data_IF_599608794638
#
_entry.id   IF_599608794638
#
_cell.length_a   1.000
_cell.length_b   1.000
_cell.length_c   1.000
_cell.angle_alpha   90.00
_cell.angle_beta   90.00
_cell.angle_gamma   90.00
#
_symmetry.space_group_name_H-M   'P 1'
#
loop_
_entity.id
_entity.type
_entity.pdbx_description
1 polymer ?
#
# COMPACT_ATOMS: atom_id res chain seq x y z
N UNK A 1 -47.06 25.79 17.93
CA UNK A 1 -47.88 24.66 19.11
C UNK A 1 -47.75 23.24 18.87
N UNK A 2 -47.50 22.46 19.93
CA UNK A 2 -47.59 20.74 19.93
C UNK A 2 -48.93 20.54 19.81
N UNK A 3 -49.28 20.22 18.72
CA UNK A 3 -50.72 19.66 17.85
C UNK A 3 -50.74 18.23 18.76
N UNK A 4 -51.45 17.97 18.99
CA UNK A 4 -51.93 16.87 20.00
C UNK A 4 -51.85 15.54 18.91
N UNK A 5 -50.80 14.72 19.09
CA UNK A 5 -50.63 13.58 17.78
C UNK A 5 -49.45 13.34 17.36
N UNK A 6 -48.95 14.50 17.30
CA UNK A 6 -47.63 14.72 16.44
C UNK A 6 -46.54 13.94 17.00
N UNK A 7 -45.80 12.70 16.45
CA UNK A 7 -44.82 11.63 17.26
C UNK A 7 -43.46 12.93 17.55
N UNK A 8 -43.09 13.78 16.64
CA UNK A 8 -42.39 14.75 16.91
C UNK A 8 -42.84 15.99 16.74
N UNK A 9 -41.22 17.20 16.92
CA UNK A 9 -41.96 18.72 17.02
C UNK A 9 -40.77 19.00 16.03
N UNK A 10 -41.21 19.82 15.76
CA UNK A 10 -40.30 21.29 14.86
C UNK A 10 -40.52 22.32 14.91
N UNK A 11 -39.00 22.81 15.67
CA UNK A 11 -38.98 24.15 16.91
C UNK A 11 -38.36 25.00 15.68
N UNK A 12 -38.88 26.20 15.31
CA UNK A 12 -37.78 27.14 14.76
C UNK A 12 -37.15 28.19 15.93
N UNK A 13 -36.31 28.18 15.35
CA UNK A 13 -35.17 28.62 15.57
C UNK A 13 -34.95 30.21 15.74
N UNK A 14 -35.54 31.34 16.06
CA UNK A 14 -35.00 32.86 15.31
C UNK A 14 -33.83 33.67 15.36
N UNK A 15 -33.20 33.09 15.93
CA UNK A 15 -31.80 33.53 16.26
C UNK A 15 -30.46 32.73 15.37
N UNK A 16 -30.88 31.58 14.57
CA UNK A 16 -30.24 31.23 13.99
C UNK A 16 -30.72 30.77 12.28
N UNK A 17 -32.33 31.49 12.56
CA UNK A 17 -32.80 31.28 11.28
C UNK A 17 -33.14 29.89 10.78
N UNK A 18 -33.07 29.09 11.77
CA UNK A 18 -33.45 27.16 11.47
C UNK A 18 -34.48 26.44 12.00
N UNK A 19 -34.91 25.55 11.66
CA UNK A 19 -35.88 24.57 11.87
C UNK A 19 -35.39 23.23 12.45
N UNK A 20 -35.40 23.48 13.69
CA UNK A 20 -35.23 22.41 14.65
C UNK A 20 -36.21 20.94 14.83
N UNK A 21 -35.91 19.97 14.06
CA UNK A 21 -36.86 18.47 14.74
C UNK A 21 -36.55 18.09 15.44
N UNK A 22 -37.17 17.06 16.73
CA UNK A 22 -36.94 16.87 17.61
C UNK A 22 -38.00 15.38 17.96
N UNK A 23 -37.39 14.41 18.70
CA UNK A 23 -38.44 13.39 19.04
C UNK A 23 -38.01 12.67 19.78
N UNK A 24 -38.24 11.40 20.61
CA UNK A 24 -37.97 11.18 21.55
C UNK A 24 -37.31 9.94 21.60
N UNK A 25 -36.34 9.54 22.04
CA UNK A 25 -35.31 8.27 21.52
C UNK A 25 -36.02 6.79 21.58
N UNK A 26 -36.48 6.08 20.82
CA UNK A 26 -37.54 4.84 21.50
C UNK A 26 -36.31 3.92 22.57
N UNK A 27 -34.88 3.87 22.58
CA UNK A 27 -34.56 2.60 23.71
C UNK A 27 -33.98 3.18 24.53
N UNK A 28 -33.90 4.66 24.35
CA UNK A 28 -33.33 5.33 25.95
C UNK A 28 -34.40 6.32 26.03
N UNK A 29 -35.44 5.81 27.26
CA UNK A 29 -36.22 7.04 28.00
C UNK A 29 -35.94 8.21 28.45
N UNK A 30 -36.59 9.44 28.09
CA UNK A 30 -36.31 11.00 28.37
C UNK A 30 -34.89 11.38 27.64
N UNK A 31 -33.83 10.55 26.65
CA UNK A 31 -33.08 11.33 25.63
C UNK A 31 -34.06 11.78 24.40
N UNK A 32 -33.73 13.06 23.93
CA UNK A 32 -34.01 13.25 22.83
C UNK A 32 -33.47 13.27 21.52
N UNK A 33 -33.06 13.07 20.19
CA UNK A 33 -32.98 12.99 19.28
C UNK A 33 -32.99 14.10 18.67
N UNK A 34 -32.39 15.26 18.31
CA UNK A 34 -32.50 16.55 17.86
C UNK A 34 -31.77 16.53 16.68
N UNK A 35 -32.47 16.84 15.06
CA UNK A 35 -31.60 18.52 14.05
C UNK A 35 -31.72 18.95 13.49
N UNK A 36 -31.43 19.85 12.78
CA UNK A 36 -31.25 20.83 12.38
C UNK A 36 -31.07 21.43 10.79
N UNK A 37 -32.23 21.76 10.22
CA UNK A 37 -32.38 21.77 9.38
C UNK A 37 -32.63 23.77 8.85
N UNK A 38 -32.42 23.95 7.38
CA UNK A 38 -32.53 25.32 6.98
C UNK A 38 -34.18 25.89 6.49
N UNK A 39 -35.13 24.38 6.23
CA UNK A 39 -36.43 24.50 5.57
C UNK A 39 -37.39 23.64 6.59
N UNK A 40 -38.37 24.12 6.58
CA UNK A 40 -39.27 23.40 7.49
C UNK A 40 -40.25 22.08 7.01
N UNK A 41 -40.50 21.98 5.90
CA UNK A 41 -40.59 21.02 4.74
C UNK A 41 -40.07 19.87 5.41
N UNK A 42 -38.35 19.78 4.65
CA UNK A 42 -37.28 19.06 4.84
C UNK A 42 -37.12 18.40 6.62
N UNK A 43 -37.78 19.51 7.42
CA UNK A 43 -37.39 18.81 8.71
C UNK A 43 -38.85 17.92 9.10
N UNK A 44 -40.04 18.23 8.85
CA UNK A 44 -40.93 17.49 9.01
C UNK A 44 -40.96 15.89 7.63
N UNK A 45 -40.25 16.27 6.66
CA UNK A 45 -39.78 15.06 5.76
C UNK A 45 -38.95 14.01 6.69
N UNK A 46 -37.96 14.33 7.21
CA UNK A 46 -36.76 13.76 8.48
C UNK A 46 -37.47 13.39 9.32
N UNK A 47 -38.48 13.63 9.85
CA UNK A 47 -39.05 12.86 11.13
C UNK A 47 -39.87 11.87 10.73
N UNK A 48 -40.95 12.60 9.62
CA UNK A 48 -41.71 11.41 9.30
C UNK A 48 -40.75 9.95 9.03
N UNK A 49 -39.79 10.09 7.93
CA UNK A 49 -38.98 8.90 7.98
C UNK A 49 -38.26 8.66 8.72
N UNK A 50 -37.85 9.10 10.16
CA UNK A 50 -37.38 8.49 11.08
C UNK A 50 -38.68 7.80 12.10
N UNK A 51 -39.59 8.61 11.57
CA UNK A 51 -40.87 7.53 12.24
C UNK A 51 -40.84 5.67 11.58
N UNK A 52 -41.06 6.15 10.60
CA UNK A 52 -41.12 4.91 9.97
C UNK A 52 -39.67 3.69 10.18
N UNK A 53 -38.56 4.60 10.42
CA UNK A 53 -37.55 3.50 10.98
C UNK A 53 -37.91 3.12 12.42
N UNK A 54 -38.62 3.78 13.12
CA UNK A 54 -38.44 3.09 14.66
C UNK A 54 -39.98 2.36 15.12
N UNK A 55 -40.82 2.54 13.55
CA UNK A 55 -42.20 1.63 14.07
C UNK A 55 -41.91 0.44 13.50
N UNK A 56 -40.83 0.35 12.18
CA UNK A 56 -40.31 -0.82 11.64
C UNK A 56 -39.23 -1.63 13.16
N UNK A 57 -38.49 -1.16 13.89
CA UNK A 57 -37.59 -1.34 14.64
C UNK A 57 -39.07 -2.03 15.81
N UNK A 58 -39.89 -1.38 16.36
CA UNK A 58 -40.96 -1.83 16.86
C UNK A 58 -41.96 -3.14 16.52
N UNK A 59 -41.77 -3.13 14.93
CA UNK A 59 -42.12 -4.01 14.38
C UNK A 59 -41.41 -5.73 14.18
N UNK A 60 -40.08 -5.07 14.64
CA UNK A 60 -39.18 -6.28 14.95
C UNK A 60 -38.61 -6.37 13.06
N UNK A 61 -38.46 -5.55 12.03
CA UNK A 61 -38.10 -5.65 10.79
C UNK A 61 -37.04 -5.46 10.71
N UNK A 62 -36.38 -3.93 11.09
CA UNK A 62 -35.26 -3.44 10.95
C UNK A 62 -34.96 -3.16 12.25
N UNK A 63 -33.74 -2.68 12.80
CA UNK A 63 -33.37 -2.24 13.87
C UNK A 63 -32.57 -0.74 13.52
N UNK A 64 -33.17 -0.39 14.60
CA UNK A 64 -33.16 1.74 14.85
C UNK A 64 -32.20 1.88 15.27
N UNK A 65 -31.18 2.46 14.13
CA UNK A 65 -30.06 3.29 14.50
C UNK A 65 -29.83 4.72 14.61
N UNK A 66 -29.27 5.20 15.71
CA UNK A 66 -29.08 6.72 15.85
C UNK A 66 -28.78 7.77 14.96
N UNK A 67 -29.49 8.24 14.39
CA UNK A 67 -28.92 9.36 13.19
C UNK A 67 -27.51 10.04 13.15
N UNK A 68 -27.13 10.06 14.19
CA UNK A 68 -25.49 10.39 14.40
C UNK A 68 -24.65 9.09 13.77
N UNK A 69 -24.74 7.73 14.07
CA UNK A 69 -23.99 6.88 14.02
C UNK A 69 -24.15 6.39 12.41
N UNK A 70 -25.53 6.48 11.80
CA UNK A 70 -26.09 6.28 10.84
C UNK A 70 -24.97 7.64 9.95
N UNK A 71 -25.08 8.39 10.02
CA UNK A 71 -24.12 9.42 9.25
C UNK A 71 -22.52 9.13 9.45
N UNK A 72 -22.71 9.00 10.77
CA UNK A 72 -20.84 8.36 10.35
C UNK A 72 -20.51 7.36 9.84
N UNK A 73 -21.30 6.27 9.95
CA UNK A 73 -20.84 4.89 9.08
C UNK A 73 -21.42 5.50 8.17
N UNK A 74 -22.12 6.33 7.45
CA UNK A 74 -22.36 6.65 5.16
C UNK A 74 -20.67 7.60 4.99
N UNK A 75 -20.44 8.68 6.21
CA UNK A 75 -19.24 8.91 6.18
C UNK A 75 -18.13 8.14 6.11
N UNK A 76 -17.95 7.56 6.88
CA UNK A 76 -16.60 6.67 6.54
C UNK A 76 -16.43 5.85 5.74
N UNK A 77 -17.88 5.36 4.73
CA UNK A 77 -18.16 4.64 3.83
C UNK A 77 -17.62 5.51 2.04
N UNK A 78 -18.28 6.41 2.75
CA UNK A 78 -17.93 7.67 1.61
C UNK A 78 -16.02 7.93 1.65
N UNK A 79 -15.83 7.97 2.88
CA UNK A 79 -14.18 8.25 2.98
C UNK A 79 -13.60 6.85 2.30
N UNK A 80 -13.99 5.80 2.52
CA UNK A 80 -13.58 4.23 1.55
C UNK A 80 -13.54 4.21 0.50
N UNK A 81 -14.70 5.12 -0.09
CA UNK A 81 -14.96 5.05 -1.41
C UNK A 81 -14.36 6.18 -2.15
N UNK A 82 -13.90 7.22 -1.70
CA UNK A 82 -12.96 8.36 -2.01
C UNK A 82 -11.36 8.37 -1.75
N UNK A 83 -11.16 7.51 -0.93
CA UNK A 83 -9.75 6.80 -1.15
C UNK A 83 -8.83 6.69 -2.43
N UNK A 84 -7.70 7.99 -2.28
CA UNK A 84 -6.98 7.98 -3.34
C UNK A 84 -6.08 6.70 -3.64
N UNK A 85 -5.55 5.69 -4.55
CA UNK A 85 -4.74 5.33 -4.83
C UNK A 85 -3.52 5.33 -4.66
N UNK A 86 -2.88 6.43 -4.85
CA UNK A 86 -1.86 7.03 -4.65
C UNK A 86 -1.36 7.28 -2.79
N UNK A 87 -2.49 8.27 -2.17
CA UNK A 87 -2.25 7.86 -0.73
C UNK A 87 -1.68 7.18 -0.19
N UNK A 88 -2.84 5.66 -0.15
CA UNK A 88 -3.10 4.44 -0.06
C UNK A 88 -1.59 3.74 -0.01
N UNK A 89 -1.44 4.01 -1.43
CA UNK A 89 0.19 3.00 -1.74
C UNK A 89 1.24 3.93 -1.07
N UNK A 90 1.40 4.82 -1.04
CA UNK A 90 2.62 5.62 -0.34
C UNK A 90 2.43 5.63 1.44
N UNK A 91 1.35 5.14 1.79
CA UNK A 91 1.26 4.69 3.35
C UNK A 91 1.52 3.26 3.71
N UNK A 92 1.28 2.57 2.68
CA UNK A 92 1.28 0.85 2.58
C UNK A 92 2.76 0.83 2.56
N UNK A 93 3.89 1.29 1.45
CA UNK A 93 5.01 1.09 1.68
C UNK A 93 5.73 1.77 2.87
N UNK A 94 5.35 2.91 3.39
CA UNK A 94 5.88 3.46 4.77
C UNK A 94 5.37 2.06 5.82
N UNK A 95 4.75 2.08 5.74
CA UNK A 95 3.94 0.71 6.78
C UNK A 95 4.47 -0.59 6.69
N UNK A 96 5.15 -1.05 5.44
CA UNK A 96 5.28 -1.92 5.01
C UNK A 96 6.77 -2.60 5.88
N UNK A 97 6.35 -3.84 6.33
CA UNK A 97 7.32 -4.98 7.49
C UNK A 97 7.24 -6.16 6.59
N UNK A 98 8.37 -6.56 7.25
CA UNK A 98 8.78 -8.15 7.14
C UNK A 98 7.62 -9.01 7.54
N UNK A 99 7.67 -10.59 6.84
CA UNK A 99 6.98 -11.24 7.62
C UNK A 99 7.78 -11.53 9.27
N UNK A 100 8.45 -11.23 9.58
CA UNK A 100 8.65 -11.21 10.98
C UNK A 100 8.39 -10.39 11.62
N UNK A 101 7.46 -9.39 10.89
CA UNK A 101 7.08 -7.70 11.77
C UNK A 101 8.22 -6.75 11.99
N UNK A 102 9.56 -6.82 11.53
CA UNK A 102 10.56 -6.28 11.47
C UNK A 102 10.73 -5.32 10.60
N UNK A 103 11.55 -4.12 10.98
CA UNK A 103 11.26 -3.09 9.51
C UNK A 103 12.44 -3.59 8.57
N UNK A 104 12.15 -3.07 7.20
CA UNK A 104 13.10 -3.49 6.20
C UNK A 104 14.57 -2.58 6.48
N UNK A 105 15.52 -3.16 5.60
CA UNK A 105 16.91 -2.51 5.79
C UNK A 105 16.80 -1.38 4.98
N UNK A 106 17.56 -0.19 5.11
CA UNK A 106 17.31 1.03 4.71
C UNK A 106 17.35 0.95 2.86
N UNK A 107 18.52 -0.08 2.55
CA UNK A 107 19.02 -0.09 1.21
C UNK A 107 17.10 -1.06 0.72
N UNK A 108 16.84 -1.65 1.37
CA UNK A 108 15.40 -2.13 0.59
C UNK A 108 14.30 -1.53 0.66
N UNK A 109 14.19 -0.65 1.51
CA UNK A 109 13.33 0.85 1.41
C UNK A 109 13.73 1.87 0.38
N UNK A 110 14.84 1.86 0.00
CA UNK A 110 14.74 3.13 -0.92
C UNK A 110 14.68 2.20 -2.15
N UNK A 111 14.64 1.17 -2.55
CA UNK A 111 14.38 0.13 -3.86
C UNK A 111 12.69 0.14 -4.19
N UNK A 112 12.52 -0.13 -2.85
CA UNK A 112 10.44 0.32 -2.95
C UNK A 112 10.24 1.28 -2.90
N UNK A 113 10.62 2.53 -2.52
CA UNK A 113 10.42 3.76 -2.71
C UNK A 113 10.66 4.15 -4.50
N UNK A 114 11.90 3.50 -5.02
CA UNK A 114 11.80 4.06 -6.51
C UNK A 114 10.87 3.02 -7.23
N UNK A 115 10.36 2.30 -6.79
CA UNK A 115 9.28 1.30 -7.28
C UNK A 115 7.68 1.62 -7.18
N UNK A 116 7.70 2.71 -6.52
CA UNK A 116 6.98 3.33 -6.02
C UNK A 116 6.91 4.33 -6.77
N UNK A 117 7.73 5.01 -7.19
CA UNK A 117 7.60 6.28 -7.55
C UNK A 117 7.22 6.01 -9.32
N UNK A 118 8.09 5.15 -10.14
CA UNK A 118 7.17 4.41 -11.38
C UNK A 118 5.57 4.35 -11.31
N UNK A 119 5.14 3.56 -10.03
CA UNK A 119 4.20 3.64 -10.17
C UNK A 119 3.03 4.49 -9.59
N UNK A 120 3.65 6.02 -8.82
CA UNK A 120 3.08 6.96 -9.18
C UNK A 120 2.65 8.04 -10.40
N UNK A 121 3.29 7.69 -11.21
CA UNK A 121 3.64 8.18 -12.65
C UNK A 121 2.47 7.34 -13.45
N UNK A 122 1.92 6.49 -13.29
CA UNK A 122 1.05 5.51 -14.29
C UNK A 122 -0.42 6.55 -13.85
N UNK A 123 -1.16 6.47 -15.27
CA UNK A 123 -2.05 7.35 -15.11
C UNK A 123 -3.28 6.75 -14.49
N UNK A 124 -3.29 6.16 -13.69
CA UNK A 124 -4.69 5.42 -12.34
C UNK A 124 -3.69 5.93 -10.90
N UNK A 125 -2.52 6.64 -11.16
CA UNK A 125 -2.58 7.37 -9.55
C UNK A 125 -3.31 7.94 -9.25
N UNK A 126 -4.28 8.90 -9.35
CA UNK A 126 -4.90 9.54 -9.45
C UNK A 126 -6.71 9.00 -9.19
N UNK A 127 -6.30 7.80 -9.54
CA UNK A 127 -7.73 7.41 -9.48
C UNK A 127 -8.08 7.00 -7.72
N UNK A 128 -9.50 6.49 -7.69
CA UNK A 128 -9.99 6.45 -6.51
C UNK A 128 -9.51 4.66 -6.26
N UNK A 129 -9.43 3.90 -5.06
CA UNK A 129 -9.43 2.51 -5.57
C UNK A 129 -10.15 1.61 -6.08
N UNK A 130 -11.73 1.78 -5.64
CA UNK A 130 -12.80 1.58 -6.11
C UNK A 130 -12.97 1.65 -7.52
N UNK A 131 -12.10 2.50 -8.18
CA UNK A 131 -12.51 3.02 -9.31
C UNK A 131 -11.15 2.48 -10.71
N UNK A 132 -10.12 1.98 -9.86
CA UNK A 132 -9.41 1.04 -11.01
C UNK A 132 -9.85 -0.21 -11.31
N UNK A 133 -9.46 -0.13 -12.94
CA UNK A 133 -9.90 -1.32 -13.63
C UNK A 133 -8.64 -1.85 -14.03
N UNK A 134 -9.35 -3.09 -14.25
CA UNK A 134 -8.32 -4.04 -15.29
C UNK A 134 -7.53 -3.50 -16.78
N UNK A 135 -8.68 -2.87 -17.13
CA UNK A 135 -8.38 -2.16 -18.47
C UNK A 135 -7.01 -0.45 -18.46
N UNK A 136 -7.62 -0.16 -17.08
CA UNK A 136 -6.02 0.89 -16.58
C UNK A 136 -5.02 0.37 -16.46
N UNK A 137 -4.61 -1.12 -16.09
CA UNK A 137 -3.47 -1.50 -15.82
C UNK A 137 -2.85 -2.13 -16.93
N UNK A 138 -3.72 -2.65 -18.02
CA UNK A 138 -3.35 -3.03 -18.99
C UNK A 138 -2.73 -2.04 -19.81
N UNK A 139 -3.78 -1.00 -19.99
CA UNK A 139 -3.17 0.44 -20.75
C UNK A 139 -1.80 0.78 -19.64
N UNK A 140 -1.32 1.05 -18.83
CA UNK A 140 -0.63 2.03 -17.67
C UNK A 140 0.91 -0.01 -18.41
N UNK A 141 0.42 -1.20 -18.52
CA UNK A 141 1.06 -2.12 -18.99
C UNK A 141 1.83 -1.93 -20.53
N UNK A 142 0.70 -1.25 -21.60
CA UNK A 142 1.28 -1.07 -22.79
C UNK A 142 2.29 0.15 -22.76
N UNK A 143 2.53 0.67 -21.72
CA UNK A 143 3.61 1.99 -21.49
C UNK A 143 4.81 1.58 -21.98
N UNK A 144 5.81 1.50 -22.46
CA UNK A 144 7.12 1.74 -22.57
C UNK A 144 7.94 1.90 -21.27
N UNK A 145 8.79 0.88 -20.76
CA UNK A 145 9.00 0.87 -19.77
C UNK A 145 10.23 -0.21 -19.45
N UNK A 146 11.41 0.28 -18.81
CA UNK A 146 12.79 -1.07 -18.60
C UNK A 146 11.81 -2.48 -18.02
N UNK A 147 11.99 -3.46 -18.60
CA UNK A 147 11.26 -4.90 -17.95
C UNK A 147 11.45 -4.90 -16.50
N UNK A 148 12.65 -5.18 -15.98
CA UNK A 148 13.11 -5.25 -14.45
C UNK A 148 12.22 -4.26 -13.48
N UNK A 149 12.20 -2.64 -13.62
CA UNK A 149 11.39 -2.04 -12.61
C UNK A 149 9.81 -2.42 -13.15
N UNK A 150 9.36 -2.21 -14.21
CA UNK A 150 7.96 -2.86 -14.86
C UNK A 150 7.14 -4.17 -14.03
N UNK A 151 8.45 -5.27 -14.22
CA UNK A 151 7.90 -6.31 -13.55
C UNK A 151 7.77 -5.79 -11.65
N UNK A 152 8.85 -4.96 -11.00
CA UNK A 152 8.81 -5.05 -9.46
C UNK A 152 7.62 -3.66 -9.37
N UNK A 153 7.60 -2.73 -10.11
CA UNK A 153 6.49 -2.20 -9.92
C UNK A 153 4.84 -2.99 -9.96
N UNK A 154 5.21 -4.06 -10.77
CA UNK A 154 3.77 -5.06 -11.23
C UNK A 154 3.29 -5.71 -9.60
N UNK A 155 4.52 -6.09 -9.25
CA UNK A 155 4.30 -6.84 -8.32
C UNK A 155 4.67 -6.34 -6.76
N UNK A 156 4.51 -4.71 -6.71
CA UNK A 156 4.27 -4.17 -5.66
C UNK A 156 2.61 -4.01 -5.33
N UNK A 157 2.55 -3.16 -7.07
CA UNK A 157 0.82 -2.76 -6.99
C UNK A 157 -0.08 -4.08 -6.84
N UNK A 158 0.25 -5.64 -7.29
CA UNK A 158 -0.66 -6.55 -7.13
C UNK A 158 -0.83 -6.73 -5.45
N UNK A 159 0.37 -6.52 -4.44
CA UNK A 159 0.94 -6.20 -3.50
C UNK A 159 -0.38 -5.38 -2.38
N UNK A 160 -0.53 -4.54 -2.83
CA UNK A 160 -1.19 -3.10 -2.82
C UNK A 160 -2.47 -3.78 -2.97
N UNK A 161 -3.16 -3.95 -3.92
CA UNK A 161 -4.31 -3.84 -4.17
C UNK A 161 -5.05 -5.61 -3.34
N UNK A 162 -4.18 -6.68 -3.41
CA UNK A 162 -4.31 -7.48 -2.44
C UNK A 162 -4.51 -7.24 -0.49
N UNK A 163 -3.64 -6.37 -0.17
CA UNK A 163 -3.89 -5.58 0.96
C UNK A 163 -5.24 -4.59 0.87
N UNK A 164 -5.46 -4.52 -0.27
CA UNK A 164 -6.93 -3.53 0.19
C UNK A 164 -8.21 -3.98 0.45
N UNK A 165 -7.94 -5.50 -0.86
CA UNK A 165 -9.13 -6.35 -0.31
C UNK A 165 -8.72 -6.95 0.95
N UNK A 166 -8.00 -7.76 1.28
CA UNK A 166 -8.03 -8.36 3.12
C UNK A 166 -7.98 -7.58 3.61
N UNK A 167 -8.49 -6.06 3.71
CA UNK A 167 -8.18 -4.64 4.40
C UNK A 167 -10.28 -4.46 4.46
N UNK A 168 -10.87 -5.23 3.02
CA UNK A 168 -12.30 -4.95 3.54
C UNK A 168 -12.37 -3.84 2.26
N UNK A 169 -11.13 -2.82 1.88
CA UNK A 169 -11.68 -1.42 1.07
C UNK A 169 -11.94 -1.46 -0.21
N UNK A 170 -11.53 -2.61 -0.91
CA UNK A 170 -12.31 -3.27 -2.05
C UNK A 170 -12.80 -4.71 -2.06
N UNK A 171 -13.64 -4.96 -2.67
CA UNK A 171 -14.78 -6.18 -3.23
C UNK A 171 -13.81 -7.61 -3.56
N UNK A 172 -12.70 -7.09 -4.87
CA UNK A 172 -12.22 -8.04 -5.27
C UNK A 172 -10.77 -6.79 -6.32
N UNK A 173 -9.49 -7.70 -5.69
CA UNK A 173 -8.23 -6.25 -6.83
C UNK A 173 -8.40 -7.05 -8.08
N UNK A 174 -8.19 -5.47 -8.76
CA UNK A 174 -8.45 -6.07 -10.58
C UNK A 174 -6.73 -5.97 -10.95
N UNK A 175 -5.83 -6.97 -10.24
CA UNK A 175 -5.09 -7.22 -10.57
C UNK A 175 -4.92 -9.10 -10.87
N UNK A 176 -5.78 -9.14 -11.94
CA UNK A 176 -6.26 -10.36 -12.24
C UNK A 176 -5.10 -11.68 -13.41
N UNK A 177 -3.81 -10.38 -14.11
CA UNK A 177 -3.14 -11.13 -14.85
C UNK A 177 -2.05 -11.56 -14.31
N UNK A 178 -1.11 -12.67 -14.74
CA UNK A 178 0.33 -12.78 -14.64
C UNK A 178 0.92 -11.86 -15.17
N UNK A 179 2.01 -12.07 -13.86
CA UNK A 179 3.67 -10.77 -13.60
C UNK A 179 4.10 -10.99 -15.50
N UNK A 180 4.54 -9.83 -16.16
CA UNK A 180 4.95 -9.69 -16.87
C UNK A 180 6.69 -10.43 -17.13
N UNK A 181 6.27 -10.71 -18.60
CA UNK A 181 7.74 -12.01 -18.24
C UNK A 181 9.05 -11.04 -18.46
N UNK A 182 10.19 -11.74 -18.15
CA UNK A 182 11.94 -10.70 -18.04
C UNK A 182 12.09 -11.24 -19.31
N UNK A 183 12.77 -10.96 -20.24
CA UNK A 183 13.88 -11.18 -20.68
C UNK A 183 14.86 -11.73 -20.53
N UNK A 184 15.42 -12.72 -21.23
CA UNK A 184 16.66 -13.62 -20.56
C UNK A 184 17.82 -12.73 -20.41
N UNK A 185 18.03 -12.53 -19.03
CA UNK A 185 19.32 -11.88 -18.65
C UNK A 185 20.81 -11.97 -19.40
N UNK A 186 21.56 -10.95 -20.24
CA UNK A 186 22.46 -10.79 -20.97
C UNK A 186 23.69 -11.34 -20.50
N UNK A 187 23.24 -11.52 -18.90
CA UNK A 187 24.68 -12.65 -18.09
C UNK A 187 24.83 -13.38 -18.71
N UNK A 188 23.49 -14.19 -18.58
CA UNK A 188 23.08 -15.35 -18.93
C UNK A 188 23.66 -15.76 -20.45
N UNK A 189 23.78 -14.87 -21.09
CA UNK A 189 23.94 -15.00 -22.33
C UNK A 189 25.99 -14.93 -22.21
N UNK A 190 26.58 -14.49 -21.19
CA UNK A 190 27.96 -14.23 -21.19
C UNK A 190 28.23 -15.54 -21.09
N UNK A 191 29.33 -16.01 -22.27
CA UNK A 191 29.86 -17.77 -21.74
C UNK A 191 30.58 -17.59 -21.07
N UNK A 192 30.80 -18.65 -20.38
CA UNK A 192 31.77 -19.46 -19.07
C UNK A 192 32.90 -19.11 -20.24
N UNK A 193 34.13 -18.09 -19.16
CA UNK A 193 35.87 -17.87 -19.87
C UNK A 193 36.13 -19.19 -19.70
N UNK A 194 37.10 -19.58 -20.98
CA UNK A 194 37.80 -21.17 -20.72
C UNK A 194 39.13 -20.53 -20.23
N UNK A 195 39.61 -21.52 -19.72
CA UNK A 195 40.76 -22.03 -18.86
C UNK A 195 41.42 -20.58 -18.98
N UNK A 196 42.17 -20.86 -20.00
CA UNK A 196 43.45 -19.75 -20.66
C UNK A 196 43.15 -18.04 -20.69
N UNK A 197 41.49 -17.94 -21.40
CA UNK A 197 41.73 -16.19 -20.80
C UNK A 197 40.84 -16.29 -19.16
N UNK A 198 40.68 -17.39 -17.94
CA UNK A 198 41.25 -16.91 -17.44
C UNK A 198 42.33 -16.62 -16.49
N UNK A 199 43.70 -17.21 -16.70
CA UNK A 199 45.03 -17.36 -16.32
C UNK A 199 45.77 -15.84 -17.34
N UNK A 200 45.01 -15.61 -18.64
CA UNK A 200 45.71 -14.54 -19.20
C UNK A 200 44.96 -12.99 -18.51
N UNK A 201 44.11 -13.31 -17.59
CA UNK A 201 42.95 -12.88 -17.07
C UNK A 201 43.54 -12.61 -15.61
N UNK A 202 44.22 -13.28 -15.15
CA UNK A 202 44.89 -13.27 -13.61
C UNK A 202 46.25 -12.72 -13.91
N UNK A 203 46.97 -13.28 -15.13
CA UNK A 203 48.20 -12.75 -15.44
C UNK A 203 48.45 -11.14 -15.11
N UNK A 204 47.42 -10.82 -16.20
CA UNK A 204 46.68 -9.54 -16.21
C UNK A 204 46.66 -8.75 -15.01
N UNK A 205 45.64 -9.23 -14.06
CA UNK A 205 45.35 -8.23 -12.85
C UNK A 205 46.81 -8.02 -11.95
N UNK A 206 47.63 -9.33 -11.96
CA UNK A 206 48.78 -9.11 -11.10
C UNK A 206 49.51 -8.44 -11.45
N UNK A 207 49.26 -7.84 -12.59
CA UNK A 207 50.47 -6.50 -13.09
C UNK A 207 49.64 -5.03 -12.57
N UNK A 208 48.78 -5.04 -12.31
CA UNK A 208 48.47 -3.59 -11.57
C UNK A 208 47.83 -3.75 -10.32
N UNK A 209 46.81 -4.43 -9.76
CA UNK A 209 46.42 -4.79 -8.27
C UNK A 209 46.46 -5.62 -7.96
N UNK A 210 47.95 -6.16 -7.17
CA UNK A 210 48.46 -7.05 -5.99
C UNK A 210 47.59 -6.65 -4.95
N UNK A 211 46.28 -7.43 -4.71
CA UNK A 211 45.91 -8.74 -3.61
C UNK A 211 44.50 -8.35 -3.29
N UNK A 212 43.43 -7.78 -4.05
CA UNK A 212 41.74 -7.95 -3.80
C UNK A 212 41.33 -9.04 -4.59
N UNK A 213 41.66 -8.96 -6.22
CA UNK A 213 41.59 -10.31 -7.10
C UNK A 213 41.60 -11.34 -7.22
N UNK A 214 42.77 -12.21 -5.82
CA UNK A 214 43.19 -12.87 -6.22
C UNK A 214 42.48 -14.06 -4.63
N UNK A 215 42.44 -13.33 -3.91
CA UNK A 215 41.13 -13.67 -2.86
C UNK A 215 39.62 -14.22 -3.44
N UNK A 216 38.91 -13.18 -3.79
CA UNK A 216 38.28 -13.47 -5.08
C UNK A 216 37.44 -14.31 -5.51
N UNK A 217 38.36 -14.67 -6.22
CA UNK A 217 38.19 -15.98 -7.42
C UNK A 217 38.18 -17.10 -6.48
N UNK A 218 39.10 -17.35 -5.39
CA UNK A 218 38.74 -18.75 -4.78
C UNK A 218 37.44 -18.87 -3.84
N UNK A 219 36.70 -17.55 -3.42
CA UNK A 219 35.62 -17.68 -2.51
C UNK A 219 34.80 -17.76 -4.06
N UNK A 220 33.67 -18.32 -3.82
CA UNK A 220 32.24 -17.99 -4.77
C UNK A 220 31.47 -16.58 -3.60
N UNK A 221 31.73 -15.66 -3.32
CA UNK A 221 31.27 -14.66 -2.93
C UNK A 221 30.45 -13.60 -3.61
N UNK A 222 29.26 -13.50 -3.88
CA UNK A 222 28.62 -12.70 -4.05
C UNK A 222 29.07 -11.35 -3.40
N UNK A 223 29.15 -10.43 -4.94
CA UNK A 223 29.82 -9.25 -4.66
C UNK A 223 29.70 -7.88 -3.56
N UNK A 224 29.16 -8.26 -2.76
CA UNK A 224 28.15 -7.11 -1.75
C UNK A 224 28.64 -7.26 -0.52
N UNK A 225 28.94 -8.81 -0.06
CA UNK A 225 29.82 -8.64 1.61
C UNK A 225 31.08 -8.69 1.95
N UNK A 226 32.18 -8.19 0.82
CA UNK A 226 33.58 -7.95 0.96
C UNK A 226 33.92 -6.69 1.55
N UNK A 227 32.89 -5.70 1.88
CA UNK A 227 33.13 -4.69 2.71
C UNK A 227 33.09 -4.69 3.70
N UNK A 228 33.14 -5.82 4.53
CA UNK A 228 32.79 -6.07 6.12
C UNK A 228 33.87 -7.43 6.42
N UNK A 229 35.02 -7.26 6.11
CA UNK A 229 36.08 -8.00 6.76
C UNK A 229 36.82 -7.14 7.84
N UNK A 230 36.72 -7.55 9.24
CA UNK A 230 37.37 -6.78 9.90
C UNK A 230 38.63 -7.51 10.02
N UNK A 231 39.81 -7.06 10.10
CA UNK A 231 40.93 -7.37 9.66
C UNK A 231 41.35 -8.56 11.28
N UNK A 232 40.76 -9.89 10.78
CA UNK A 232 41.28 -10.82 12.04
C UNK A 232 42.47 -11.08 11.21
N UNK A 233 43.55 -10.73 12.13
CA UNK A 233 45.23 -11.02 11.81
C UNK A 233 45.30 -12.69 11.72
N UNK A 234 45.65 -13.01 10.48
CA UNK A 234 46.07 -14.66 10.18
C UNK A 234 47.55 -14.36 10.29
N UNK A 235 48.39 -14.31 11.18
CA UNK A 235 49.58 -14.50 11.19
C UNK A 235 50.35 -15.89 9.94
N UNK A 236 50.93 -15.73 8.83
CA UNK A 236 52.20 -16.63 8.04
C UNK A 236 52.92 -17.01 8.77
N UNK A 237 53.60 -18.31 8.76
CA UNK A 237 54.45 -18.75 9.27
C UNK A 237 55.67 -18.29 8.19
N UNK A 238 56.78 -17.49 7.92
CA UNK A 238 57.65 -17.47 6.85
C UNK A 238 58.26 -18.84 6.81
N UNK A 239 57.70 -19.21 5.46
CA UNK A 239 58.58 -20.57 5.26
C UNK A 239 60.08 -19.79 4.54
N UNK A 240 61.25 -20.35 4.91
CA UNK A 240 62.60 -19.83 4.22
C UNK A 240 62.74 -20.27 2.79
N UNK A 241 63.14 -19.50 2.07
CA UNK A 241 63.83 -19.66 0.69
C UNK A 241 65.12 -19.54 1.07
N UNK A 242 66.09 -21.21 1.02
CA UNK A 242 67.29 -21.87 0.62
C UNK A 242 67.83 -21.75 -0.65
N UNK A 243 67.87 -20.49 -1.34
CA UNK A 243 68.75 -20.88 -2.35
C UNK A 243 69.41 -22.09 -2.49
N UNK A 244 70.05 -22.92 -3.19
CA UNK A 244 70.65 -23.85 -3.92
C UNK A 244 71.44 -22.94 -5.14
N UNK A 245 72.64 -22.98 -5.08
CA UNK A 245 73.48 -22.06 -6.12
C UNK A 245 74.08 -23.80 -6.17
N UNK A 246 74.02 -24.28 -7.14
CA UNK A 246 75.11 -24.25 -8.87
C UNK A 246 73.93 -25.11 -9.56
#
# INVERSE_FOLDING_TARGET
MRTKGSWGSVIYDRKRGSYRARYQHPHVPGRTVQRVFADKLTAQGWLAQEQRLVEADKAGLDTWTHPSERDAARKAEQEKRHLVFRDYAVEFVEQWRRKDGRPFEEATKRKNNEYLRHLLQAPFAGKTLTSITEADIHMWLATPMEPTPRLRAFQLLKRIMLKAQQTGLIGRSPVTMSAPKLPKSKQAQIPVATREQLESSIKRCHRTVVSPCILACASTCASTKCARFRYVTLTFPVASCTCVTL
#
